data_IF_586195665788
#
_entry.id   IF_586195665788
#
_cell.length_a   1.000
_cell.length_b   1.000
_cell.length_c   1.000
_cell.angle_alpha   90.00
_cell.angle_beta   90.00
_cell.angle_gamma   90.00
#
_symmetry.space_group_name_H-M   'P 1'
#
loop_
_entity.id
_entity.type
_entity.pdbx_description
1 polymer ?
#
# COMPACT_ATOMS: atom_id res chain seq x y z
N UNK A 1 21.76 10.94 -12.82
CA UNK A 1 20.92 11.77 -12.41
C UNK A 1 20.21 10.73 -11.61
N UNK A 2 20.50 9.77 -10.35
CA UNK A 2 20.23 9.47 -9.68
C UNK A 2 18.94 9.83 -8.76
N UNK A 3 17.72 10.11 -9.41
CA UNK A 3 16.58 10.50 -8.78
C UNK A 3 16.25 9.65 -7.44
N UNK A 4 17.14 10.08 -6.22
CA UNK A 4 16.58 8.97 -4.93
C UNK A 4 14.93 9.40 -4.93
N UNK A 5 14.20 8.38 -5.37
CA UNK A 5 13.02 8.39 -4.98
C UNK A 5 12.79 8.19 -3.32
N UNK A 6 12.28 9.28 -2.89
CA UNK A 6 11.90 9.26 -1.12
C UNK A 6 11.06 8.00 -1.04
N UNK A 7 12.01 7.16 0.07
CA UNK A 7 11.18 6.05 0.49
C UNK A 7 10.23 6.55 1.04
N UNK A 8 9.61 7.75 1.53
CA UNK A 8 8.29 8.02 2.18
C UNK A 8 7.58 8.66 0.86
N UNK A 9 8.01 9.38 -0.41
CA UNK A 9 6.62 9.91 -0.84
C UNK A 9 6.33 8.35 -1.58
N UNK A 10 7.03 7.41 -2.02
CA UNK A 10 6.70 6.12 -2.46
C UNK A 10 5.48 5.08 -1.60
N UNK A 11 5.73 5.32 -0.82
CA UNK A 11 5.36 4.61 0.95
C UNK A 11 4.31 5.27 0.96
N UNK A 12 3.79 6.71 0.78
CA UNK A 12 2.26 7.17 0.69
C UNK A 12 1.08 6.96 -0.32
N UNK A 13 1.99 6.92 -1.41
CA UNK A 13 1.71 6.52 -2.75
C UNK A 13 0.84 5.08 -2.75
N UNK A 14 2.00 4.04 -2.55
CA UNK A 14 1.48 2.57 -2.12
C UNK A 14 -0.12 2.35 -1.15
N UNK A 15 0.05 3.27 0.19
CA UNK A 15 -0.92 3.58 1.15
C UNK A 15 -2.02 3.91 0.34
N UNK A 16 -1.98 5.05 -0.38
CA UNK A 16 -3.17 5.58 -1.22
C UNK A 16 -3.70 5.05 -2.18
N UNK A 17 -2.65 4.05 -3.05
CA UNK A 17 -3.41 2.93 -3.67
C UNK A 17 -4.09 1.48 -3.43
N UNK A 18 -3.72 1.77 -1.94
CA UNK A 18 -4.60 0.29 -1.14
C UNK A 18 -5.80 0.56 -0.18
N UNK A 19 -5.31 1.98 -0.13
CA UNK A 19 -7.04 2.36 0.03
C UNK A 19 -8.10 2.62 -0.50
N UNK A 20 -7.45 2.64 -2.24
CA UNK A 20 -8.78 3.35 -2.99
C UNK A 20 -8.99 1.67 -3.65
N UNK A 21 -8.57 0.85 -3.36
CA UNK A 21 -8.60 -0.62 -4.41
C UNK A 21 -9.68 -0.99 -2.80
N UNK A 22 -9.22 -0.96 -2.16
CA UNK A 22 -10.21 -1.54 -0.38
C UNK A 22 -11.82 -1.19 -0.56
N UNK A 23 -11.98 0.88 -0.98
CA UNK A 23 -12.72 0.93 -1.24
C UNK A 23 -13.68 0.46 -1.82
N UNK A 24 -13.14 0.10 -3.51
CA UNK A 24 -13.63 -0.50 -4.76
C UNK A 24 -14.08 -2.41 -4.17
N UNK A 25 -12.98 -2.68 -3.35
CA UNK A 25 -13.50 -4.11 -3.50
C UNK A 25 -14.64 -4.12 -2.39
N UNK A 26 -15.07 -3.13 -2.26
CA UNK A 26 -16.48 -2.86 -0.70
C UNK A 26 -17.38 -2.95 -1.55
N UNK A 27 -17.25 -1.86 -2.48
CA UNK A 27 -18.30 -1.25 -3.15
C UNK A 27 -18.53 -2.26 -4.05
N UNK A 28 -17.42 -3.08 -4.75
CA UNK A 28 -17.85 -4.41 -5.83
C UNK A 28 -18.85 -5.28 -4.67
N UNK A 29 -17.87 -6.15 -3.84
CA UNK A 29 -18.82 -6.69 -2.84
C UNK A 29 -20.26 -6.18 -2.14
N UNK A 30 -20.58 -5.21 -2.15
CA UNK A 30 -21.86 -4.84 -1.62
C UNK A 30 -23.01 -4.86 -3.33
N UNK A 31 -22.51 -4.62 -4.47
CA UNK A 31 -23.03 -4.65 -4.97
C UNK A 31 -23.09 -5.80 -6.09
N UNK A 32 -22.14 -6.28 -6.49
CA UNK A 32 -21.67 -8.04 -7.34
C UNK A 32 -21.24 -9.22 -6.22
N UNK A 33 -21.57 -9.05 -5.16
CA UNK A 33 -21.09 -10.34 -4.33
C UNK A 33 -19.67 -10.79 -3.85
N UNK A 34 -19.27 -12.39 -3.43
CA UNK A 34 -18.06 -12.84 -3.24
C UNK A 34 -17.81 -13.37 -4.70
N UNK A 35 -17.58 -12.51 -5.47
CA UNK A 35 -16.93 -13.00 -7.10
C UNK A 35 -15.38 -12.40 -6.72
N UNK A 36 -15.13 -13.29 -8.08
CA UNK A 36 -13.54 -13.24 -8.03
C UNK A 36 -12.68 -11.98 -8.62
N UNK A 37 -13.80 -11.03 -9.12
CA UNK A 37 -13.03 -9.43 -8.64
C UNK A 37 -12.83 -9.02 -7.75
N UNK A 38 -14.11 -9.30 -6.22
CA UNK A 38 -13.42 -8.77 -5.39
C UNK A 38 -12.67 -9.84 -4.33
N UNK A 39 -12.23 -10.52 -4.66
CA UNK A 39 -10.75 -11.23 -4.17
C UNK A 39 -9.79 -10.60 -4.93
N UNK A 40 -9.92 -10.38 -5.86
CA UNK A 40 -8.67 -9.96 -6.74
C UNK A 40 -8.48 -8.31 -5.90
N UNK A 41 -9.37 -7.31 -6.37
CA UNK A 41 -8.61 -6.01 -5.71
C UNK A 41 -8.52 -6.30 -3.91
N UNK A 42 -8.89 -6.94 -3.07
CA UNK A 42 -8.20 -7.20 -1.57
C UNK A 42 -7.21 -7.83 -2.13
N UNK A 43 -6.93 -8.66 -3.03
CA UNK A 43 -5.79 -9.18 -2.89
C UNK A 43 -4.53 -8.27 -3.47
N UNK A 44 -4.98 -7.39 -4.57
CA UNK A 44 -4.32 -5.75 -5.09
C UNK A 44 -3.91 -5.04 -4.04
N UNK A 45 -5.47 -4.78 -3.09
CA UNK A 45 -4.80 -3.74 -1.73
C UNK A 45 -3.93 -4.28 -0.68
N UNK A 46 -4.36 -5.55 -0.08
CA UNK A 46 -3.28 -6.57 0.63
C UNK A 46 -1.80 -6.24 0.37
N UNK A 47 -1.22 -6.50 -1.05
CA UNK A 47 -0.24 -6.33 -1.89
C UNK A 47 0.48 -4.95 -1.58
N UNK A 48 -0.78 -3.82 -2.02
CA UNK A 48 -0.18 -2.23 -1.61
C UNK A 48 -0.02 -1.40 -0.28
N UNK A 49 -0.88 -2.42 0.36
CA UNK A 49 -0.37 -1.88 2.06
C UNK A 49 0.57 -2.80 2.71
N UNK A 50 0.73 -3.68 1.98
CA UNK A 50 1.75 -4.46 2.81
C UNK A 50 3.38 -3.89 2.48
N UNK A 51 3.32 -3.65 1.33
CA UNK A 51 4.31 -2.79 0.31
C UNK A 51 4.69 -1.45 1.04
N UNK A 52 3.52 -0.47 1.35
CA UNK A 52 3.47 0.65 2.21
C UNK A 52 3.73 0.82 3.58
N UNK A 53 3.47 -0.80 4.12
CA UNK A 53 4.16 -0.70 5.56
C UNK A 53 5.37 -1.61 5.69
N UNK A 54 5.87 -1.72 4.61
CA UNK A 54 7.49 -2.19 4.52
C UNK A 54 8.52 -1.22 4.38
N UNK A 55 7.77 0.22 3.56
CA UNK A 55 8.53 1.36 3.46
C UNK A 55 8.45 2.22 4.95
N UNK A 56 7.44 2.21 5.35
CA UNK A 56 7.48 2.85 7.03
C UNK A 56 8.18 2.35 7.63
N UNK A 57 8.31 1.23 7.79
CA UNK A 57 9.57 0.20 9.18
C UNK A 57 11.23 0.28 8.13
N UNK A 58 10.58 0.34 7.03
CA UNK A 58 12.11 0.60 6.58
C UNK A 58 12.54 2.22 6.98
N UNK A 59 11.83 3.58 6.82
CA UNK A 59 12.26 4.82 6.89
C UNK A 59 11.85 4.27 8.76
N UNK A 60 11.63 3.87 9.74
CA UNK A 60 11.90 3.99 11.07
C UNK A 60 13.11 3.09 11.24
N UNK A 61 13.57 2.37 10.72
CA UNK A 61 15.01 1.71 10.44
C UNK A 61 16.05 2.75 10.62
N UNK A 62 16.03 3.27 9.19
CA UNK A 62 16.92 4.32 9.18
C UNK A 62 16.68 5.77 10.35
N UNK A 63 15.62 6.06 9.94
CA UNK A 63 15.41 6.97 11.31
C UNK A 63 16.36 6.73 12.68
N UNK A 64 16.26 5.07 13.08
CA UNK A 64 16.81 5.11 13.83
C UNK A 64 18.69 4.46 14.47
N UNK A 65 18.72 4.18 13.11
CA UNK A 65 20.29 4.02 12.45
C UNK A 65 21.00 5.11 12.85
N UNK A 66 20.32 6.67 11.99
CA UNK A 66 21.02 7.73 12.30
C UNK A 66 20.85 8.52 13.32
N UNK A 67 20.30 8.15 14.52
CA UNK A 67 20.14 8.75 15.50
C UNK A 67 21.40 8.06 16.22
N UNK A 68 22.11 6.97 15.82
CA UNK A 68 23.70 6.47 16.68
C UNK A 68 24.78 7.14 16.00
#
# INVERSE_FOLDING_TARGET
MRRKQSPLAMGILYFGLGILFTVYAIQHVSHSGWGFISLFLILLATLDIGSGIRMLLLYAKIKSSKQK
#
